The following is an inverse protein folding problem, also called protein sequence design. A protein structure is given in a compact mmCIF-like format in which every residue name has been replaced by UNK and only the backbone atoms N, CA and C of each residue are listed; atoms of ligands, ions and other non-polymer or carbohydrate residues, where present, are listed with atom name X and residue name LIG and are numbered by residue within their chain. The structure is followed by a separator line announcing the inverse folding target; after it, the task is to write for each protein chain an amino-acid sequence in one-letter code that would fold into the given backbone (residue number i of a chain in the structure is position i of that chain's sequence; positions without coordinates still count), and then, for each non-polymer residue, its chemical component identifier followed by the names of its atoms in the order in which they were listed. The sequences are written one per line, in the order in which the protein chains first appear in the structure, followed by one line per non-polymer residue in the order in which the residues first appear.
data_IF_504288090038
#
_entry.id   IF_504288090038
#
_cell.length_a   1.000
_cell.length_b   1.000
_cell.length_c   1.000
_cell.angle_alpha   90.00
_cell.angle_beta   90.00
_cell.angle_gamma   90.00
#
_symmetry.space_group_name_H-M   'P 1'
#
loop_
_entity.id
_entity.type
_entity.pdbx_description
1 polymer ?
#
# COMPACT_ATOMS: atom_id res chain seq x y z
N UNK A 1 -40.21 50.93 18.09
CA UNK A 1 -39.31 51.26 17.01
C UNK A 1 -38.35 51.93 18.10
N UNK A 2 -36.89 50.96 17.64
CA UNK A 2 -36.06 50.36 17.01
C UNK A 2 -34.93 49.67 17.14
N UNK A 3 -34.69 48.55 16.87
CA UNK A 3 -33.91 47.60 16.23
C UNK A 3 -32.59 48.18 16.29
N UNK A 4 -31.84 47.33 16.73
CA UNK A 4 -29.96 47.19 15.76
C UNK A 4 -29.50 46.47 17.16
N UNK A 5 -28.73 45.31 17.25
CA UNK A 5 -28.48 44.52 15.60
C UNK A 5 -27.76 43.30 16.59
N UNK A 6 -27.84 42.17 16.53
CA UNK A 6 -27.16 40.75 16.70
C UNK A 6 -26.58 40.64 16.11
N UNK A 7 -25.33 40.34 16.22
CA UNK A 7 -24.48 39.38 15.18
C UNK A 7 -22.68 39.47 15.76
N UNK A 8 -22.53 38.85 16.68
CA UNK A 8 -21.33 38.18 17.14
C UNK A 8 -21.98 36.85 16.73
N UNK A 9 -21.75 35.50 16.45
CA UNK A 9 -22.08 34.20 16.21
C UNK A 9 -20.79 33.49 15.36
N UNK A 10 -20.24 33.00 15.32
CA UNK A 10 -19.83 31.66 14.40
C UNK A 10 -19.00 32.19 13.37
N UNK A 11 -17.28 32.84 13.89
CA UNK A 11 -16.31 32.07 13.09
C UNK A 11 -16.06 30.96 13.64
N UNK A 12 -16.73 30.09 12.64
CA UNK A 12 -16.51 28.66 12.77
C UNK A 12 -15.04 28.44 12.01
N UNK A 13 -14.18 28.62 12.28
CA UNK A 13 -13.34 28.10 10.73
C UNK A 13 -13.20 26.81 11.04
N UNK A 14 -13.70 26.57 10.04
CA UNK A 14 -13.85 25.03 8.92
C UNK A 14 -12.34 24.67 9.20
N UNK A 15 -11.93 24.10 10.42
CA UNK A 15 -10.67 23.09 10.13
C UNK A 15 -11.20 22.06 9.18
N UNK A 16 -10.71 22.40 8.09
CA UNK A 16 -10.84 21.39 6.62
C UNK A 16 -9.58 20.69 6.94
N UNK A 17 -9.42 19.68 7.68
CA UNK A 17 -8.53 18.73 7.83
C UNK A 17 -8.19 18.13 6.68
N UNK A 18 -7.85 19.08 5.62
CA UNK A 18 -7.12 18.34 4.76
C UNK A 18 -6.49 17.01 4.89
N UNK A 19 -6.91 15.76 5.06
CA UNK A 19 -6.66 14.30 4.98
C UNK A 19 -6.53 14.33 3.83
N UNK A 20 -5.20 14.69 3.19
CA UNK A 20 -4.99 14.31 1.50
C UNK A 20 -4.24 13.03 2.25
N UNK A 21 -4.77 11.77 2.52
CA UNK A 21 -4.02 10.64 2.14
C UNK A 21 -3.03 10.53 1.48
N UNK A 22 -1.67 10.69 1.41
CA UNK A 22 -0.45 10.90 0.34
C UNK A 22 -0.79 9.44 0.17
N UNK A 23 0.07 8.81 -1.51
CA UNK A 23 0.04 7.45 -1.49
C UNK A 23 0.69 7.27 -0.90
N UNK A 24 2.08 7.54 -0.38
CA UNK A 24 3.10 7.13 0.38
C UNK A 24 2.22 6.11 1.71
N UNK A 25 1.39 6.85 2.33
CA UNK A 25 0.18 6.47 3.42
C UNK A 25 -0.06 4.84 2.91
N UNK A 26 -1.26 5.40 1.66
CA UNK A 26 -1.38 3.93 1.01
C UNK A 26 -0.47 2.70 1.03
N UNK A 27 0.09 3.19 0.62
CA UNK A 27 1.36 2.20 0.32
C UNK A 27 1.91 1.61 1.51
N UNK A 28 2.15 2.17 3.26
CA UNK A 28 2.38 1.99 4.14
C UNK A 28 1.51 1.03 4.88
N UNK A 29 -0.14 1.42 4.41
CA UNK A 29 -0.87 0.53 4.80
C UNK A 29 -0.67 -0.95 4.26
N UNK A 30 -0.76 -1.18 3.05
CA UNK A 30 -1.04 -2.19 2.22
C UNK A 30 0.29 -2.86 2.64
N UNK A 31 1.23 -2.40 2.58
CA UNK A 31 2.77 -3.00 3.11
C UNK A 31 2.76 -4.02 4.35
N UNK A 32 2.05 -2.89 5.54
CA UNK A 32 1.35 -3.74 6.90
C UNK A 32 0.70 -5.43 6.48
N UNK A 33 -0.39 -5.11 5.46
CA UNK A 33 -1.18 -6.11 5.19
C UNK A 33 -0.02 -7.15 4.27
N UNK A 34 0.82 -6.85 3.27
CA UNK A 34 1.70 -8.20 3.14
C UNK A 34 2.91 -8.53 3.90
N UNK A 35 3.10 -7.91 4.79
CA UNK A 35 4.17 -8.25 6.09
C UNK A 35 3.76 -9.37 7.01
N UNK A 36 2.07 -8.87 6.97
CA UNK A 36 1.63 -9.42 8.52
C UNK A 36 2.41 -9.16 9.69
N UNK A 37 3.18 -8.62 9.31
CA UNK A 37 4.27 -8.46 10.81
C UNK A 37 4.84 -6.79 10.37
N UNK A 38 5.78 -6.72 10.78
CA UNK A 38 6.76 -5.46 10.62
C UNK A 38 7.30 -5.25 9.77
N UNK A 39 7.22 -3.98 8.44
CA UNK A 39 8.36 -3.30 7.71
C UNK A 39 9.54 -2.89 8.09
N UNK A 40 10.42 -3.63 7.73
CA UNK A 40 12.02 -2.74 7.48
C UNK A 40 12.44 -1.79 7.14
N UNK A 41 12.17 -1.44 5.70
CA UNK A 41 12.36 -0.93 4.63
C UNK A 41 11.59 -0.41 3.83
N UNK A 42 10.56 0.52 3.50
CA UNK A 42 9.69 1.08 2.56
C UNK A 42 10.67 1.87 2.07
N UNK A 43 10.92 1.74 0.09
CA UNK A 43 11.49 2.73 -0.45
C UNK A 43 10.71 3.01 -1.77
N UNK A 44 10.54 4.31 -2.24
CA UNK A 44 10.07 4.17 -3.78
C UNK A 44 11.60 5.37 -4.10
N UNK A 45 11.46 4.60 -5.50
CA UNK A 45 12.89 4.92 -6.34
C UNK A 45 12.43 6.36 -7.09
N UNK A 46 13.24 6.83 -8.01
CA UNK A 46 13.17 8.21 -8.21
C UNK A 46 12.40 7.63 -10.15
N UNK A 47 12.58 6.30 -10.10
CA UNK A 47 11.79 5.63 -11.34
C UNK A 47 10.22 5.14 -10.50
N UNK A 48 9.50 6.05 -9.55
CA UNK A 48 8.41 5.55 -8.49
C UNK A 48 8.24 3.96 -8.18
N UNK A 49 9.02 3.11 -8.52
CA UNK A 49 9.31 1.83 -8.27
C UNK A 49 9.84 1.46 -6.62
N UNK A 50 8.48 1.11 -6.20
CA UNK A 50 8.49 0.60 -4.53
C UNK A 50 8.83 -1.11 -4.55
N UNK A 51 10.36 -0.69 -3.50
CA UNK A 51 10.38 -1.43 -2.50
C UNK A 51 10.15 -1.71 -0.79
N UNK A 52 9.61 -3.20 -0.79
CA UNK A 52 9.11 -3.18 0.37
C UNK A 52 10.32 -4.59 0.97
N UNK A 53 10.67 -4.56 2.42
CA UNK A 53 11.26 -5.51 2.69
C UNK A 53 10.68 -5.69 4.25
N UNK A 54 10.15 -6.73 4.76
CA UNK A 54 10.06 -7.28 5.42
C UNK A 54 10.75 -7.95 6.98
N UNK A 55 10.51 -7.52 8.18
CA UNK A 55 11.52 -8.04 9.11
C UNK A 55 11.38 -9.45 9.16
N UNK A 56 10.75 -10.50 8.35
CA UNK A 56 10.61 -11.47 8.00
C UNK A 56 11.46 -12.41 7.23
N UNK A 57 12.11 -11.21 6.23
CA UNK A 57 13.12 -11.52 5.29
C UNK A 57 12.63 -11.07 3.79
N UNK A 58 11.05 -11.49 4.15
CA UNK A 58 9.80 -11.02 2.85
C UNK A 58 10.28 -9.58 1.90
N UNK A 59 10.72 -9.88 0.32
CA UNK A 59 11.01 -8.77 -0.03
C UNK A 59 9.78 -8.48 -1.57
N UNK A 60 9.30 -7.10 -1.65
CA UNK A 60 8.35 -7.00 -2.59
C UNK A 60 9.03 -5.82 -3.11
N UNK A 61 8.75 -6.15 -5.19
CA UNK A 61 9.62 -5.05 -5.88
C UNK A 61 8.14 -4.85 -6.75
N UNK A 62 7.49 -3.89 -6.80
CA UNK A 62 5.78 -3.04 -7.59
C UNK A 62 5.83 -1.82 -7.97
N UNK A 63 6.00 -1.76 -9.36
CA UNK A 63 5.57 -0.46 -10.38
C UNK A 63 4.56 0.65 -10.14
N UNK A 64 3.28 0.18 -9.25
CA UNK A 64 2.44 0.99 -9.00
C UNK A 64 1.11 0.14 -7.91
N UNK A 65 0.69 1.16 -7.60
CA UNK A 65 -0.43 0.55 -6.48
C UNK A 65 -1.26 -0.31 -6.94
N UNK A 66 -1.85 -0.25 -7.84
CA UNK A 66 -2.71 -1.43 -8.72
C UNK A 66 -1.80 -2.85 -8.65
N UNK A 67 -0.46 -3.15 -8.19
CA UNK A 67 0.29 -3.90 -8.51
C UNK A 67 -0.13 -4.77 -7.22
N UNK A 68 -0.24 -3.77 -6.18
CA UNK A 68 -0.84 -4.53 -4.98
C UNK A 68 -2.23 -5.54 -4.77
N UNK A 69 -3.04 -4.98 -5.64
CA UNK A 69 -4.05 -5.82 -5.55
C UNK A 69 -3.90 -6.90 -6.07
N UNK A 70 -3.10 -7.11 -7.12
CA UNK A 70 -2.67 -8.26 -7.76
C UNK A 70 -1.94 -9.05 -6.78
N UNK A 71 -0.90 -8.56 -5.91
CA UNK A 71 -0.25 -9.12 -4.94
C UNK A 71 -1.32 -9.75 -4.16
N UNK A 72 -2.55 -9.25 -3.92
CA UNK A 72 -3.16 -9.67 -2.76
C UNK A 72 -3.72 -10.86 -3.45
N UNK A 73 -4.49 -11.08 -4.26
CA UNK A 73 -5.15 -12.20 -5.64
C UNK A 73 -4.13 -13.17 -5.62
N UNK A 74 -2.73 -12.59 -5.90
CA UNK A 74 -1.64 -14.12 -6.14
C UNK A 74 -1.53 -14.95 -4.95
N UNK A 75 -1.33 -14.03 -3.75
CA UNK A 75 -1.60 -14.38 -2.13
C UNK A 75 -2.70 -15.07 -2.02
N UNK A 76 -3.83 -15.25 -2.33
CA UNK A 76 -5.25 -15.54 -1.99
C UNK A 76 -5.04 -17.11 -2.47
N UNK A 77 -4.51 -16.81 -4.15
CA UNK A 77 -4.75 -17.89 -4.97
C UNK A 77 -3.98 -18.97 -5.19
N UNK A 78 -2.32 -18.35 -4.97
CA UNK A 78 -1.40 -19.47 -5.35
C UNK A 78 -0.75 -19.79 -4.19
N UNK A 79 -0.92 -19.17 -2.65
CA UNK A 79 0.25 -19.09 -1.46
C UNK A 79 -0.44 -20.13 -0.50
N UNK A 80 -1.35 -20.49 -0.44
CA UNK A 80 -2.26 -21.18 0.56
C UNK A 80 -2.63 -20.96 1.65
N UNK A 81 -2.94 -19.22 2.07
CA UNK A 81 -2.63 -18.75 3.34
C UNK A 81 -1.26 -19.32 3.96
N UNK A 82 -0.15 -19.46 3.13
CA UNK A 82 1.07 -19.10 4.03
C UNK A 82 1.89 -18.17 3.92
N UNK A 83 1.30 -16.84 3.07
CA UNK A 83 1.83 -15.23 2.13
C UNK A 83 2.98 -15.77 1.34
N UNK A 84 2.58 -14.09 0.71
CA UNK A 84 3.61 -13.93 -0.73
C UNK A 84 5.31 -13.65 0.72
N UNK A 85 6.41 -14.62 -0.04
CA UNK A 85 7.74 -14.63 0.42
C UNK A 85 8.25 -13.52 -0.34
N UNK A 86 8.04 -14.05 -1.94
CA UNK A 86 9.01 -12.82 -2.72
C UNK A 86 8.34 -12.45 -3.49
N UNK A 87 8.20 -11.36 -4.70
CA UNK A 87 7.57 -10.72 -5.85
C UNK A 87 8.23 -9.63 -6.77
N UNK A 88 8.23 -9.74 -7.56
CA UNK A 88 8.59 -9.07 -8.61
C UNK A 88 7.81 -9.15 -9.91
N UNK A 89 7.63 -7.61 -10.08
CA UNK A 89 7.09 -7.21 -11.65
C UNK A 89 8.17 -6.97 -12.99
N UNK A 90 7.82 -7.99 -14.05
CA UNK A 90 8.01 -7.17 -15.25
C UNK A 90 7.26 -7.07 -15.93
N UNK A 91 7.65 -6.30 -17.39
CA UNK A 91 6.74 -5.94 -18.18
C UNK A 91 5.76 -7.03 -18.82
N UNK A 92 5.83 -8.34 -18.76
CA UNK A 92 5.05 -9.10 -19.50
C UNK A 92 4.47 -10.35 -18.46
N UNK A 93 5.03 -10.56 -16.70
CA UNK A 93 4.72 -11.24 -16.05
C UNK A 93 5.22 -10.45 -14.57
N UNK A 94 4.09 -11.48 -13.96
CA UNK A 94 4.52 -11.58 -12.22
C UNK A 94 5.23 -12.63 -11.85
N UNK A 95 6.84 -12.55 -10.90
CA UNK A 95 6.84 -13.50 -10.55
C UNK A 95 7.27 -13.62 -9.28
N UNK A 96 6.99 -14.75 -8.55
CA UNK A 96 6.74 -14.80 -6.89
C UNK A 96 6.72 -15.93 -6.40
N UNK A 97 6.90 -15.95 -5.50
CA UNK A 97 7.60 -17.27 -4.42
C UNK A 97 6.45 -17.04 -3.33
N UNK A 98 6.29 -17.72 -2.75
CA UNK A 98 5.19 -18.04 -1.71
C UNK A 98 6.29 -18.89 -0.63
N UNK A 99 5.62 -18.02 0.92
CA UNK A 99 6.83 -18.52 2.45
C UNK A 99 7.00 -19.86 2.21
N UNK A 100 5.82 -20.91 1.92
CA UNK A 100 6.26 -22.40 1.37
C UNK A 100 7.67 -22.87 0.52
N UNK A 101 7.81 -21.90 -0.20
CA UNK A 101 8.87 -22.27 -1.50
C UNK A 101 8.40 -22.20 -2.64
N UNK A 102 7.19 -22.33 -2.91
CA UNK A 102 7.11 -22.67 -4.18
C UNK A 102 7.01 -21.25 -5.47
N UNK A 103 7.56 -21.17 -6.21
CA UNK A 103 7.55 -20.75 -7.60
C UNK A 103 7.35 -20.71 -8.69
N UNK A 104 6.26 -19.69 -8.99
CA UNK A 104 5.55 -19.23 -9.63
C UNK A 104 5.99 -18.36 -10.67
N UNK A 105 5.31 -17.77 -12.14
CA UNK A 105 5.43 -16.98 -12.75
C UNK A 105 4.35 -17.04 -13.43
N UNK A 106 3.25 -15.69 -13.48
CA UNK A 106 1.80 -16.08 -14.36
C UNK A 106 2.13 -14.58 -15.49
N UNK A 107 1.42 -14.83 -16.52
CA UNK A 107 1.55 -13.58 -16.95
C UNK A 107 0.36 -12.10 -17.15
N UNK A 108 0.70 -11.30 -17.19
CA UNK A 108 0.09 -10.24 -16.89
C UNK A 108 -1.23 -10.11 -18.23
#
# INVERSE_FOLDING_TARGET
MKRLGLLAVFAATLTAGCASNTQQDNFREASFELCNTEVDIYSVSHDERIRIVCSDGSKFALNSEDTLEVMRDINIDYCDGEGLGKFNESRSYYSFRCKSGTLLSIKK
#
